data_IF_161037245305
#
_entry.id   IF_161037245305
#
_cell.length_a   1.000
_cell.length_b   1.000
_cell.length_c   1.000
_cell.angle_alpha   90.00
_cell.angle_beta   90.00
_cell.angle_gamma   90.00
#
_symmetry.space_group_name_H-M   'P 1'
#
loop_
_entity.id
_entity.type
_entity.pdbx_description
1 polymer ?
#
# COMPACT_ATOMS: atom_id res chain seq x y z
N UNK A 1 6.32 16.21 5.50
CA UNK A 1 7.19 17.33 4.72
C UNK A 1 5.94 18.50 4.01
N UNK A 2 6.26 19.29 3.69
CA UNK A 2 5.11 19.89 3.15
C UNK A 2 5.86 19.73 1.36
N UNK A 3 5.45 19.48 0.40
CA UNK A 3 5.26 19.83 -0.87
C UNK A 3 4.45 20.23 -1.86
N UNK A 4 4.08 21.00 -2.61
CA UNK A 4 3.22 21.64 -3.46
C UNK A 4 3.13 21.50 -4.61
N UNK A 5 3.89 20.61 -4.98
CA UNK A 5 3.91 20.22 -6.47
C UNK A 5 3.09 18.85 -6.30
N UNK A 6 3.30 18.29 -5.40
CA UNK A 6 2.04 17.32 -5.61
C UNK A 6 1.44 16.72 -5.82
N UNK A 7 0.95 15.71 -6.93
CA UNK A 7 -0.57 15.50 -7.69
C UNK A 7 -1.35 15.02 -6.76
N UNK A 8 -1.32 14.77 -5.30
CA UNK A 8 -2.11 13.74 -4.46
C UNK A 8 -2.23 14.77 -3.16
N UNK A 9 -3.08 14.98 -2.26
CA UNK A 9 -2.88 15.46 -0.85
C UNK A 9 -2.08 14.66 -0.02
N UNK A 10 -1.64 13.30 -0.16
CA UNK A 10 -0.40 13.33 0.30
C UNK A 10 0.27 12.11 -0.40
N UNK A 11 1.82 11.40 -0.56
CA UNK A 11 2.99 10.05 -0.97
C UNK A 11 3.73 10.26 -0.54
N UNK A 12 4.03 8.69 0.16
CA UNK A 12 4.77 8.61 0.47
C UNK A 12 6.39 8.22 -0.44
N UNK A 13 7.16 8.87 0.11
CA UNK A 13 8.43 8.46 -0.18
C UNK A 13 9.62 8.25 0.05
N UNK A 14 9.97 6.59 0.04
CA UNK A 14 10.76 6.58 1.37
C UNK A 14 10.19 5.88 2.69
N UNK A 15 10.66 6.67 3.84
CA UNK A 15 10.06 6.53 4.88
C UNK A 15 9.19 7.55 5.40
N UNK A 16 9.18 9.06 4.20
CA UNK A 16 8.62 10.28 4.54
C UNK A 16 7.05 10.07 3.89
N UNK A 17 6.24 10.81 4.72
CA UNK A 17 4.91 11.37 3.88
C UNK A 17 5.42 12.66 3.15
N UNK A 18 5.22 12.94 2.17
CA UNK A 18 4.76 14.17 1.92
C UNK A 18 3.34 14.45 2.01
N UNK A 19 3.10 16.07 1.98
CA UNK A 19 1.82 16.56 2.23
C UNK A 19 1.35 17.89 1.17
N UNK A 20 0.55 17.51 0.38
CA UNK A 20 0.19 19.46 -0.13
C UNK A 20 -1.00 19.53 0.26
N UNK A 21 -1.25 20.76 0.75
CA UNK A 21 -2.24 21.24 1.46
C UNK A 21 -3.15 21.59 0.52
N UNK A 22 -2.81 22.25 -0.48
CA UNK A 22 -3.52 23.13 -1.44
C UNK A 22 -4.26 22.03 -2.33
N UNK A 23 -4.25 20.56 -2.18
CA UNK A 23 -5.23 19.29 -2.33
C UNK A 23 -5.93 18.94 -1.73
N UNK A 24 -6.20 19.71 -0.47
CA UNK A 24 -7.21 19.23 0.31
C UNK A 24 -8.31 19.39 0.54
N UNK A 25 -9.24 19.29 -0.08
CA UNK A 25 -10.68 19.84 -0.86
C UNK A 25 -11.59 19.13 0.40
N UNK A 26 -11.03 18.25 0.69
CA UNK A 26 -12.37 17.54 1.86
C UNK A 26 -10.99 16.39 2.90
N UNK A 27 -11.65 17.51 3.92
CA UNK A 27 -10.95 16.75 5.35
C UNK A 27 -11.26 15.35 5.81
N UNK A 28 -12.11 14.37 5.11
CA UNK A 28 -12.22 12.73 5.77
C UNK A 28 -11.41 12.43 4.39
N UNK A 29 -11.80 12.81 3.41
CA UNK A 29 -11.00 12.27 2.16
C UNK A 29 -9.28 12.40 2.60
N UNK A 30 -8.85 13.44 3.18
CA UNK A 30 -7.58 13.61 3.59
C UNK A 30 -6.93 12.45 4.61
N UNK A 31 -7.59 12.91 5.39
CA UNK A 31 -7.21 11.76 6.81
C UNK A 31 -7.49 10.42 5.82
N UNK A 32 -8.25 9.79 5.47
CA UNK A 32 -8.12 8.72 4.55
C UNK A 32 -6.51 8.44 3.97
N UNK A 33 -6.47 9.58 2.83
CA UNK A 33 -5.29 9.77 2.27
C UNK A 33 -3.49 9.39 2.84
N UNK A 34 -3.88 10.32 4.49
CA UNK A 34 -2.78 10.03 5.29
C UNK A 34 -2.43 9.10 5.90
N UNK A 35 -3.68 8.81 6.11
CA UNK A 35 -3.55 6.91 6.67
C UNK A 35 -3.36 5.75 6.08
N UNK A 36 -3.43 6.10 4.76
CA UNK A 36 -3.06 4.96 3.73
C UNK A 36 -1.42 4.90 3.72
N UNK A 37 -0.89 6.79 3.18
CA UNK A 37 0.63 6.76 3.55
C UNK A 37 1.29 6.10 4.80
N UNK A 38 0.51 6.51 5.55
CA UNK A 38 1.19 5.81 6.77
C UNK A 38 1.47 4.19 6.96
N UNK A 39 0.68 3.31 6.68
CA UNK A 39 0.62 2.26 5.72
C UNK A 39 2.07 2.09 5.33
N UNK A 40 2.29 2.93 4.17
CA UNK A 40 3.09 3.03 2.87
C UNK A 40 4.21 2.55 4.42
N UNK A 41 4.29 3.88 4.82
CA UNK A 41 5.80 4.43 5.61
C UNK A 41 6.09 3.04 6.73
N UNK A 42 5.38 2.79 7.25
CA UNK A 42 5.31 1.29 8.49
C UNK A 42 5.73 0.16 7.28
N UNK A 43 5.20 -0.11 6.72
CA UNK A 43 5.82 -1.29 5.73
C UNK A 43 6.93 -1.23 4.89
N UNK A 44 7.58 0.11 4.52
CA UNK A 44 9.00 0.33 4.05
C UNK A 44 9.71 0.50 5.56
N UNK A 45 9.63 0.77 6.64
CA UNK A 45 10.46 0.66 7.58
C UNK A 45 10.92 -0.86 8.51
N UNK A 46 9.77 -1.45 8.80
CA UNK A 46 9.71 -2.34 9.51
C UNK A 46 9.19 -4.00 8.83
N UNK A 47 8.47 -3.88 7.40
CA UNK A 47 7.98 -5.32 6.77
C UNK A 47 8.51 -6.11 5.97
N UNK A 48 9.34 -4.67 4.91
CA UNK A 48 9.96 -5.33 3.85
C UNK A 48 10.95 -6.52 3.17
N UNK A 49 11.51 -6.75 5.23
CA UNK A 49 12.56 -7.98 4.91
C UNK A 49 11.65 -8.97 5.05
N UNK A 50 10.39 -8.96 6.17
CA UNK A 50 9.73 -9.59 5.95
C UNK A 50 8.77 -10.30 4.93
N UNK A 51 8.60 -9.13 4.23
CA UNK A 51 7.90 -9.63 2.96
C UNK A 51 8.79 -10.20 1.69
N UNK A 52 10.33 -10.18 1.52
CA UNK A 52 11.25 -10.19 1.20
C UNK A 52 11.23 -11.86 1.16
N UNK A 53 11.33 -12.65 2.98
CA UNK A 53 11.29 -14.04 3.15
C UNK A 53 10.04 -14.62 2.91
N UNK A 54 9.02 -14.07 3.11
CA UNK A 54 8.06 -15.08 2.50
C UNK A 54 7.61 -15.03 1.45
N UNK A 55 7.08 -14.06 0.59
CA UNK A 55 7.74 -14.11 -1.35
C UNK A 55 8.62 -14.65 -1.77
N UNK A 56 9.90 -15.06 -1.27
CA UNK A 56 11.15 -15.51 -1.55
C UNK A 56 11.50 -14.65 -2.63
N UNK A 57 11.17 -13.26 -3.23
CA UNK A 57 12.09 -12.40 -3.79
C UNK A 57 13.28 -11.94 -2.89
N UNK A 58 14.26 -12.34 -3.00
CA UNK A 58 15.11 -11.86 -2.06
C UNK A 58 16.19 -10.68 -2.28
N UNK A 59 16.18 -10.51 -3.58
CA UNK A 59 16.86 -9.16 -4.59
C UNK A 59 15.75 -7.90 -4.31
N UNK A 60 15.73 -7.34 -3.03
CA UNK A 60 14.80 -5.93 -3.17
C UNK A 60 14.96 -5.25 -3.70
N UNK A 61 16.22 -5.24 -4.73
CA UNK A 61 16.29 -3.97 -5.86
C UNK A 61 15.78 -4.38 -7.06
N UNK A 62 15.32 -5.68 -6.75
CA UNK A 62 14.94 -6.39 -8.36
C UNK A 62 13.95 -5.85 -8.52
N UNK A 63 13.15 -5.24 -10.11
CA UNK A 63 11.50 -4.89 -10.02
C UNK A 63 11.09 -5.99 -10.47
N UNK A 64 11.11 -7.35 -10.22
CA UNK A 64 9.73 -8.28 -9.68
C UNK A 64 9.53 -7.69 -8.13
N UNK A 65 10.31 -7.56 -6.93
CA UNK A 65 10.26 -7.62 -5.70
C UNK A 65 9.78 -6.36 -5.52
N UNK A 66 9.90 -5.44 -6.32
CA UNK A 66 9.50 -3.88 -6.11
C UNK A 66 8.50 -3.82 -6.40
N UNK A 67 8.03 -4.27 -7.65
CA UNK A 67 6.92 -4.37 -8.06
C UNK A 67 5.69 -4.75 -7.36
N UNK A 68 6.02 -6.27 -6.77
CA UNK A 68 5.18 -7.31 -5.97
C UNK A 68 5.01 -6.29 -4.34
N UNK A 69 6.19 -5.80 -4.47
CA UNK A 69 5.96 -4.98 -2.62
C UNK A 69 5.38 -3.98 -2.75
N UNK A 70 4.92 -3.06 -4.12
CA UNK A 70 4.52 -1.80 -4.45
C UNK A 70 2.75 -2.13 -4.33
N UNK A 71 2.50 -3.37 -5.16
CA UNK A 71 1.31 -3.68 -5.02
C UNK A 71 0.54 -4.22 -3.98
N UNK A 72 1.33 -5.01 -3.21
CA UNK A 72 1.07 -5.28 -1.89
C UNK A 72 0.61 -3.74 -0.58
N UNK A 73 1.55 -3.08 -0.95
CA UNK A 73 1.45 -1.85 0.03
C UNK A 73 0.13 -1.09 -0.49
N UNK A 74 -0.18 -0.96 -1.69
CA UNK A 74 -1.61 -0.55 -2.24
C UNK A 74 -2.66 -1.49 -1.51
N UNK A 75 -2.49 -2.57 -2.01
CA UNK A 75 -3.22 -3.16 -1.22
C UNK A 75 -4.05 -3.59 0.28
N UNK A 76 -2.42 -3.21 1.24
CA UNK A 76 -3.10 -2.93 2.18
C UNK A 76 -3.11 -1.81 3.01
N UNK A 77 -2.50 -0.70 2.37
CA UNK A 77 -3.49 0.73 2.40
C UNK A 77 -4.98 0.88 1.56
N UNK A 78 -5.36 0.01 0.55
CA UNK A 78 -6.95 0.39 0.54
C UNK A 78 -7.90 -0.38 1.71
N UNK A 79 -7.34 -1.80 1.92
CA UNK A 79 -7.53 -2.25 2.88
C UNK A 79 -7.84 -1.95 4.64
N UNK A 80 -7.07 -0.94 4.59
CA UNK A 80 -7.14 -0.17 6.02
C UNK A 80 -8.12 1.05 5.44
N UNK A 81 -8.38 1.68 4.45
CA UNK A 81 -9.02 2.74 3.76
C UNK A 81 -10.34 1.62 4.51
N UNK A 82 -10.71 0.38 3.49
CA UNK A 82 -12.26 0.07 3.43
C UNK A 82 -12.53 0.13 5.31
N UNK A 83 -11.25 -0.85 6.15
CA UNK A 83 -11.44 -0.51 7.20
C UNK A 83 -12.15 0.52 8.29
N UNK A 84 -11.74 1.12 7.80
CA UNK A 84 -11.94 2.45 8.17
C UNK A 84 -13.52 3.26 7.77
N UNK A 85 -14.02 2.74 6.81
CA UNK A 85 -15.20 3.07 6.20
C UNK A 85 -14.69 3.78 4.87
N UNK A 86 -13.89 4.46 4.52
CA UNK A 86 -13.45 4.87 3.30
C UNK A 86 -14.88 4.34 1.97
N UNK A 87 -16.07 5.35 1.92
CA UNK A 87 -16.98 5.38 0.84
C UNK A 87 -16.51 4.63 -0.79
N UNK A 88 -15.58 4.78 -0.92
CA UNK A 88 -14.79 4.53 -2.09
C UNK A 88 -14.95 3.41 -2.51
N UNK A 89 -14.68 2.22 -1.57
CA UNK A 89 -14.41 1.10 -1.41
C UNK A 89 -15.33 -0.01 -0.95
N UNK A 90 -16.63 0.15 -1.20
CA UNK A 90 -17.78 -0.35 -0.33
C UNK A 90 -17.79 -1.97 -1.02
N UNK A 91 -17.64 -2.74 -0.24
CA UNK A 91 -17.90 -4.28 -0.50
C UNK A 91 -17.08 -5.03 -1.33
N UNK A 92 -15.89 -4.36 -1.03
CA UNK A 92 -14.34 -5.23 -1.78
C UNK A 92 -13.68 -5.26 -0.56
N UNK A 93 -12.83 -6.01 -0.78
CA UNK A 93 -11.38 -6.26 -0.03
C UNK A 93 -10.08 -5.76 -0.15
N UNK A 94 -9.13 -4.99 0.77
CA UNK A 94 -8.18 -4.46 -0.47
C UNK A 94 -7.03 -4.78 -1.49
N UNK A 95 -6.96 -6.19 -1.29
CA UNK A 95 -6.37 -7.01 -2.37
C UNK A 95 -7.12 -6.95 -3.91
N UNK A 96 -8.64 -7.20 -3.44
CA UNK A 96 -9.78 -6.86 -4.53
C UNK A 96 -9.88 -5.74 -5.71
N UNK A 97 -9.41 -5.00 -4.21
CA UNK A 97 -9.54 -3.12 -5.07
C UNK A 97 -8.57 -2.87 -5.54
N UNK A 98 -7.50 -3.17 -5.19
CA UNK A 98 -5.77 -3.31 -6.01
C UNK A 98 -5.81 -3.67 -6.90
N UNK A 99 -6.05 -4.89 -7.38
CA UNK A 99 -6.01 -5.80 -8.19
C UNK A 99 -7.49 -5.51 -9.43
N UNK A 100 -8.44 -5.26 -8.90
CA UNK A 100 -9.17 -4.19 -10.13
C UNK A 100 -8.47 -2.83 -10.54
N UNK A 101 -7.99 -2.06 -9.49
CA UNK A 101 -8.00 -0.59 -10.06
C UNK A 101 -6.61 -0.59 -10.91
N UNK A 102 -5.66 -1.02 -10.63
CA UNK A 102 -4.15 -1.03 -10.74
C UNK A 102 -3.56 -2.35 -11.62
N UNK A 103 -4.37 -3.97 -11.76
CA UNK A 103 -4.27 -4.36 -12.41
C UNK A 103 -4.21 -4.10 -14.02
N UNK A 104 -4.24 -5.40 -14.86
CA UNK A 104 -4.43 -5.63 -16.07
C UNK A 104 -5.57 -4.64 -16.72
N UNK A 105 -6.53 -4.94 -16.21
CA UNK A 105 -7.99 -4.23 -16.64
C UNK A 105 -8.03 -3.23 -16.26
N UNK A 106 -7.47 -2.16 -15.04
CA UNK A 106 -7.32 -0.82 -14.46
C UNK A 106 -6.53 -0.21 -15.42
N UNK A 107 -5.51 0.65 -14.70
CA UNK A 107 -4.26 1.60 -14.73
C UNK A 107 -3.67 0.58 -15.72
N UNK A 108 -3.17 -0.87 -15.37
CA UNK A 108 -2.23 -1.59 -15.79
C UNK A 108 -0.93 -1.34 -15.34
N UNK A 109 -1.15 -0.86 -14.13
CA UNK A 109 0.40 -0.59 -13.02
C UNK A 109 0.79 -1.95 -12.81
N UNK A 110 0.00 -2.88 -12.32
CA UNK A 110 0.63 -4.38 -12.18
C UNK A 110 -0.02 -5.45 -13.17
N UNK A 111 1.10 -5.95 -13.83
CA UNK A 111 0.49 -6.98 -14.37
C UNK A 111 0.06 -8.47 -13.76
N UNK A 112 -0.39 -9.18 -14.42
CA UNK A 112 -1.13 -10.40 -13.72
C UNK A 112 -0.14 -11.45 -12.84
N UNK A 113 1.16 -11.48 -13.11
CA UNK A 113 2.14 -12.47 -12.49
C UNK A 113 2.39 -11.72 -11.39
N UNK A 114 2.44 -10.35 -10.89
CA UNK A 114 3.17 -9.60 -10.13
C UNK A 114 1.45 -10.08 -8.65
N UNK A 115 0.31 -9.73 -9.62
CA UNK A 115 -0.63 -9.68 -8.43
C UNK A 115 -0.97 -11.38 -8.24
N UNK A 116 -0.84 -12.33 -8.73
CA UNK A 116 -0.93 -13.63 -8.44
C UNK A 116 0.54 -14.14 -7.23
N UNK A 117 1.61 -13.57 -7.70
CA UNK A 117 2.55 -13.88 -6.79
C UNK A 117 1.96 -13.43 -5.24
N UNK A 118 1.98 -11.89 -5.41
CA UNK A 118 1.06 -11.39 -3.97
C UNK A 118 -0.18 -12.20 -3.31
N UNK A 119 -1.12 -12.35 -4.46
CA UNK A 119 -2.17 -12.84 -3.51
C UNK A 119 -1.79 -14.52 -2.58
N UNK A 120 -1.27 -14.99 -4.11
CA UNK A 120 -0.18 -16.71 -3.17
C UNK A 120 -0.01 -16.22 -1.86
N UNK A 121 0.28 -15.61 -1.15
CA UNK A 121 1.10 -15.10 0.03
C UNK A 121 0.66 -14.30 0.83
N UNK A 122 -0.99 -13.70 0.55
CA UNK A 122 -1.42 -12.53 0.85
C UNK A 122 -1.97 -12.08 2.60
N UNK A 123 -2.55 -13.35 2.62
CA UNK A 123 -3.15 -13.85 4.31
C UNK A 123 -1.71 -14.06 5.36
N UNK A 124 -0.61 -14.59 4.68
CA UNK A 124 0.27 -14.73 5.42
C UNK A 124 1.54 -13.31 5.49
N UNK A 125 1.56 -12.58 4.58
CA UNK A 125 1.49 -11.24 4.75
C UNK A 125 1.09 -10.74 5.70
N UNK A 126 -0.54 -10.25 5.56
CA UNK A 126 -1.39 -9.50 6.39
C UNK A 126 -0.93 -10.18 8.17
N UNK A 127 -1.34 -11.47 8.05
CA UNK A 127 -0.48 -12.11 9.71
C UNK A 127 0.48 -11.64 10.21
N UNK A 128 1.46 -11.53 9.18
CA UNK A 128 2.99 -11.32 10.12
C UNK A 128 3.00 -10.06 9.81
N UNK A 129 2.20 -9.39 9.33
CA UNK A 129 2.19 -7.72 9.16
C UNK A 129 1.75 -7.29 10.68
N UNK A 130 0.86 -7.77 10.70
CA UNK A 130 0.31 -7.17 12.60
C UNK A 130 1.02 -7.99 13.65
N UNK A 131 1.85 -9.00 13.40
CA UNK A 131 2.73 -8.87 14.39
C UNK A 131 3.83 -7.70 14.38
N UNK A 132 4.61 -7.79 13.26
CA UNK A 132 5.52 -6.45 13.14
C UNK A 132 4.74 -5.61 13.74
N UNK A 133 3.54 -5.15 13.49
CA UNK A 133 3.25 -3.75 13.38
C UNK A 133 2.73 -3.64 15.48
N UNK A 134 2.52 -4.94 16.05
CA UNK A 134 2.63 -5.24 17.35
C UNK A 134 3.35 -5.18 18.04
N UNK A 135 4.91 -5.45 17.90
CA UNK A 135 6.08 -5.25 17.95
C UNK A 135 6.82 -3.49 18.18
N UNK A 136 6.27 -2.81 17.19
CA UNK A 136 6.35 -1.35 17.19
C UNK A 136 6.00 -0.35 17.30
N UNK A 137 4.38 -0.72 18.36
CA UNK A 137 3.39 0.27 18.55
C UNK A 137 4.00 0.53 20.52
#
# INVERSE_FOLDING_TARGET
MEDPQLKHPAETVKDVIFVNMNKIDNLLFYAFTLGHEMNHVFDNLFFKDKFSDITGLRDQNSIPFLKAFYFYKEAVGIDWEIQMGNPKFKGVNGLGAASFYYGPNGAAKYDQNIIDKVSLYFYQLIRERKIEYNRHK
#
